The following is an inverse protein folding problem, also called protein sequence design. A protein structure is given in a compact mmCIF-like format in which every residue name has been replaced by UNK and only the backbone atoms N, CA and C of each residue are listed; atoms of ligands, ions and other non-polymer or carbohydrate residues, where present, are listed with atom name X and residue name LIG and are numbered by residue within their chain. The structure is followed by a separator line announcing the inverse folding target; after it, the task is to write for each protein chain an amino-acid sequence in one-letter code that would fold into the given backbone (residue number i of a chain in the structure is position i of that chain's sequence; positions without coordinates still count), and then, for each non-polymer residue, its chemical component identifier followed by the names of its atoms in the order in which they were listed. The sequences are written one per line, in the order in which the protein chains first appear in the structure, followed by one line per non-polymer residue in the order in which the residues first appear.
data_IF_041802903327
#
_entry.id   IF_041802903327
#
_cell.length_a   1.000
_cell.length_b   1.000
_cell.length_c   1.000
_cell.angle_alpha   90.00
_cell.angle_beta   90.00
_cell.angle_gamma   90.00
#
_symmetry.space_group_name_H-M   'P 1'
#
loop_
_entity.id
_entity.type
_entity.pdbx_description
1 polymer ?
#
# COMPACT_ATOMS: atom_id res chain seq x y z
N UNK A 1 8.24 8.01 -17.80
CA UNK A 1 7.34 8.38 -16.29
C UNK A 1 8.01 8.12 -14.70
N UNK A 2 8.02 8.56 -14.04
CA UNK A 2 8.30 8.81 -13.32
C UNK A 2 7.54 8.01 -12.00
N UNK A 3 7.71 6.56 -11.59
CA UNK A 3 7.13 6.09 -10.26
C UNK A 3 7.67 6.83 -9.56
N UNK A 4 6.91 7.50 -8.83
CA UNK A 4 7.05 8.60 -7.26
C UNK A 4 7.02 7.26 -6.50
N UNK A 5 7.83 6.97 -5.58
CA UNK A 5 7.72 6.11 -4.05
C UNK A 5 6.85 6.57 -3.55
N UNK A 6 5.51 5.72 -3.81
CA UNK A 6 4.02 5.98 -2.95
C UNK A 6 4.51 5.83 -1.29
N UNK A 7 3.51 6.92 -0.56
CA UNK A 7 3.11 6.58 0.60
C UNK A 7 1.57 6.23 0.74
N UNK A 8 1.07 5.18 0.89
CA UNK A 8 -0.46 4.62 0.87
C UNK A 8 -0.74 5.07 2.57
N UNK A 9 -1.37 5.78 2.09
CA UNK A 9 -2.41 6.38 3.66
C UNK A 9 -3.38 5.60 3.77
N UNK A 10 -3.45 4.12 3.57
CA UNK A 10 -4.52 3.62 4.07
C UNK A 10 -4.86 3.64 5.40
N UNK A 11 -5.94 4.62 5.68
CA UNK A 11 -6.91 5.56 6.92
C UNK A 11 -8.06 4.98 6.46
N UNK A 12 -8.80 3.69 7.27
CA UNK A 12 -9.67 2.81 7.11
C UNK A 12 -10.73 2.53 8.21
N UNK A 13 -11.56 3.49 8.79
CA UNK A 13 -12.54 3.42 9.52
C UNK A 13 -13.51 3.63 8.69
N UNK A 14 -14.31 2.20 8.66
CA UNK A 14 -15.48 2.23 8.07
C UNK A 14 -16.91 1.41 8.72
N UNK A 15 -17.43 2.10 10.05
CA UNK A 15 -18.41 1.14 10.82
C UNK A 15 -19.63 0.81 10.30
N UNK A 16 -19.80 1.05 8.82
CA UNK A 16 -20.71 0.61 8.19
C UNK A 16 -20.25 0.54 6.23
N UNK A 17 -19.58 -0.73 5.99
CA UNK A 17 -19.20 -1.38 5.55
C UNK A 17 -21.28 -1.69 4.71
N UNK A 18 -21.68 -1.19 3.75
CA UNK A 18 -22.69 -1.39 3.05
C UNK A 18 -22.95 -2.91 2.44
N UNK A 19 -22.24 -4.09 2.85
CA UNK A 19 -21.97 -5.26 2.14
C UNK A 19 -21.75 -6.49 2.93
N UNK A 20 -21.97 -6.46 3.76
CA UNK A 20 -21.69 -7.44 5.00
C UNK A 20 -20.21 -8.07 5.14
N UNK A 21 -19.19 -7.00 4.15
CA UNK A 21 -17.91 -7.28 4.66
C UNK A 21 -17.41 -7.21 6.17
N UNK A 22 -16.56 -7.82 6.56
CA UNK A 22 -15.89 -7.16 7.98
C UNK A 22 -14.84 -5.89 7.25
N UNK A 23 -14.93 -4.62 8.03
CA UNK A 23 -14.35 -3.97 7.77
C UNK A 23 -12.70 -3.88 8.18
N UNK A 24 -12.02 -5.12 8.63
CA UNK A 24 -10.34 -5.54 8.80
C UNK A 24 -10.37 -6.64 7.28
N UNK A 25 -11.42 -6.94 6.48
CA UNK A 25 -11.16 -7.67 5.43
C UNK A 25 -10.94 -6.54 4.36
N UNK A 26 -10.70 -5.46 3.98
CA UNK A 26 -10.53 -4.71 2.85
C UNK A 26 -8.70 -4.75 2.33
N UNK A 27 -8.84 -5.01 0.99
CA UNK A 27 -8.02 -5.58 0.43
C UNK A 27 -6.45 -4.96 0.73
N UNK A 28 -6.40 -3.52 0.87
CA UNK A 28 -4.70 -2.99 0.34
C UNK A 28 -4.71 -2.12 1.85
N UNK A 29 -5.02 -2.49 3.18
CA UNK A 29 -4.42 -2.15 4.23
C UNK A 29 -3.68 -2.23 5.05
N UNK A 30 -3.03 -3.13 4.21
CA UNK A 30 -1.51 -3.39 4.46
C UNK A 30 -0.78 -2.44 3.53
N UNK A 31 -0.95 -2.09 3.13
CA UNK A 31 -0.12 -0.93 1.99
C UNK A 31 -0.11 0.59 3.04
N UNK A 32 -1.02 0.39 3.72
CA UNK A 32 -1.31 1.76 4.78
C UNK A 32 0.11 1.58 6.36
N UNK A 33 -0.30 2.08 7.22
CA UNK A 33 0.13 2.31 8.72
C UNK A 33 -0.21 2.02 9.38
N UNK A 34 -1.37 1.41 9.66
CA UNK A 34 -2.09 0.30 10.69
C UNK A 34 -3.72 1.79 10.32
N UNK A 35 -4.87 1.86 11.33
CA UNK A 35 -5.99 2.20 11.31
C UNK A 35 -6.40 3.29 12.57
N UNK A 36 -5.22 3.77 13.14
CA UNK A 36 -5.08 4.57 13.94
C UNK A 36 -4.23 6.01 13.05
N UNK A 37 -5.50 7.58 13.39
CA UNK A 37 -5.00 8.44 12.93
C UNK A 37 -3.38 9.09 12.58
N UNK A 38 -3.26 8.99 14.04
CA UNK A 38 -2.19 10.19 14.62
C UNK A 38 -1.14 9.05 13.92
N UNK A 39 -1.08 7.45 14.23
CA UNK A 39 0.23 6.45 14.08
C UNK A 39 0.48 6.85 12.07
N UNK A 40 -1.14 6.48 11.85
CA UNK A 40 -0.74 6.79 10.66
C UNK A 40 -0.23 7.62 9.34
N UNK A 41 -0.37 8.77 10.62
CA UNK A 41 0.17 10.49 10.35
C UNK A 41 1.54 11.00 10.49
N UNK A 42 2.06 10.24 11.64
CA UNK A 42 3.55 10.32 12.37
C UNK A 42 4.42 9.19 11.25
N UNK A 43 3.54 7.95 11.04
CA UNK A 43 4.46 7.02 10.34
C UNK A 43 4.81 7.90 8.07
N UNK A 44 3.40 8.18 7.95
CA UNK A 44 3.54 9.32 6.66
C UNK A 44 5.05 10.26 6.96
N UNK A 45 4.90 10.81 8.03
CA UNK A 45 5.49 11.90 8.09
C UNK A 45 6.79 11.43 7.74
N UNK A 46 7.36 10.69 8.51
CA UNK A 46 8.14 9.86 8.36
C UNK A 46 9.23 9.56 7.06
N UNK A 47 8.14 8.55 6.80
CA UNK A 47 8.42 8.22 5.75
C UNK A 47 8.69 8.91 4.33
N UNK A 48 7.79 10.24 4.08
CA UNK A 48 7.86 11.03 3.06
C UNK A 48 9.42 12.20 3.23
N UNK A 49 9.82 12.58 4.61
CA UNK A 49 11.14 13.00 4.81
C UNK A 49 11.95 12.31 4.45
N UNK A 50 12.48 10.61 5.33
CA UNK A 50 13.03 9.66 4.50
C UNK A 50 13.08 9.32 3.00
N UNK A 51 12.11 9.72 2.30
CA UNK A 51 12.10 9.62 0.94
C UNK A 51 12.61 10.74 -0.06
N UNK A 52 12.43 12.04 0.48
CA UNK A 52 12.46 12.96 -0.03
C UNK A 52 13.98 13.62 0.32
N UNK A 53 14.76 13.44 1.34
CA UNK A 53 15.65 13.69 1.83
C UNK A 53 17.10 12.78 0.95
N UNK A 54 16.26 12.09 -0.44
CA UNK A 54 17.20 11.74 -1.01
C UNK A 54 17.06 12.14 -3.01
N UNK A 55 16.19 13.03 -2.55
CA UNK A 55 16.08 14.25 -3.77
C UNK A 55 14.81 13.21 -4.34
N UNK A 56 13.96 12.28 -3.80
CA UNK A 56 13.00 11.97 -4.57
C UNK A 56 11.23 12.32 -4.40
N UNK A 57 11.25 12.76 -4.89
CA UNK A 57 9.19 13.49 -4.94
C UNK A 57 8.60 11.89 -4.15
N UNK A 58 8.20 12.42 -2.86
CA UNK A 58 7.09 11.04 -2.58
C UNK A 58 5.60 11.74 -2.88
N UNK A 59 4.52 10.61 -3.08
CA UNK A 59 3.44 10.27 -2.92
C UNK A 59 2.56 9.87 -2.21
N UNK A 60 1.87 11.03 -1.81
CA UNK A 60 0.64 10.28 -0.43
C UNK A 60 -0.44 10.07 -1.13
N UNK A 61 -0.75 8.85 -0.87
CA UNK A 61 -1.83 8.58 -1.76
C UNK A 61 -2.99 7.30 -0.61
N UNK A 62 -4.20 6.87 -1.15
CA UNK A 62 -4.96 7.65 -2.37
C UNK A 62 -6.46 8.41 -1.69
N UNK A 63 -6.24 10.02 -2.30
CA UNK A 63 -7.24 11.02 -1.45
C UNK A 63 -8.14 11.02 -2.42
N UNK A 64 -9.21 10.45 -1.81
CA UNK A 64 -9.65 10.18 -0.40
C UNK A 64 -10.77 9.04 -0.03
N UNK A 65 -10.25 8.55 1.13
CA UNK A 65 -11.67 7.31 1.32
C UNK A 65 -12.10 6.26 0.28
N UNK A 66 -10.92 5.89 -0.56
CA UNK A 66 -10.87 4.48 -0.93
C UNK A 66 -10.72 3.40 -0.18
N UNK A 67 -12.33 3.09 0.60
CA UNK A 67 -12.25 2.32 1.59
C UNK A 67 -12.27 1.06 1.50
N UNK A 68 -12.26 0.83 -0.06
CA UNK A 68 -12.39 -0.90 -0.21
C UNK A 68 -12.23 -0.76 -1.79
N UNK A 69 -11.87 -2.17 -1.74
CA UNK A 69 -11.56 -2.47 -3.50
C UNK A 69 -12.91 -2.78 -4.37
N UNK A 70 -13.83 -3.37 -3.92
CA UNK A 70 -14.95 -3.77 -4.22
C UNK A 70 -15.66 -2.44 -4.85
N UNK A 71 -15.95 -2.26 -5.93
CA UNK A 71 -16.77 -1.47 -7.22
C UNK A 71 -15.53 -0.17 -6.57
N UNK A 72 -14.32 -0.41 -6.33
CA UNK A 72 -13.70 1.17 -6.05
C UNK A 72 -14.29 2.35 -7.07
N UNK A 73 -14.08 2.16 -8.65
CA UNK A 73 -14.04 3.04 -9.71
C UNK A 73 -15.85 3.21 -9.89
N UNK A 74 -16.78 2.88 -8.52
CA UNK A 74 -18.20 3.05 -8.99
C UNK A 74 -18.72 3.13 -7.51
N UNK A 75 -17.60 3.61 -6.52
CA UNK A 75 -18.49 3.56 -5.22
C UNK A 75 -18.28 5.00 -4.94
N UNK A 76 -19.55 5.49 -4.06
CA UNK A 76 -19.93 6.70 -3.16
C UNK A 76 -19.16 6.96 -1.92
N UNK A 77 -18.29 7.40 -1.45
CA UNK A 77 -18.10 7.38 0.33
C UNK A 77 -18.78 8.73 1.04
N UNK A 78 -19.67 8.39 1.97
CA UNK A 78 -20.20 9.13 2.32
C UNK A 78 -19.93 9.74 3.63
N UNK A 79 -19.34 11.38 3.99
CA UNK A 79 -18.70 11.47 5.12
C UNK A 79 -18.61 12.69 5.79
N UNK A 80 -19.13 12.98 7.11
CA UNK A 80 -19.47 14.23 7.55
C UNK A 80 -18.48 15.15 7.84
N UNK A 81 -18.36 16.54 7.96
CA UNK A 81 -17.04 17.06 8.28
C UNK A 81 -16.31 16.58 9.15
N UNK A 82 -16.31 16.63 10.10
CA UNK A 82 -15.54 15.85 11.54
C UNK A 82 -15.38 15.04 11.43
N UNK A 83 -15.66 13.91 11.06
CA UNK A 83 -14.98 12.35 10.16
C UNK A 83 -14.05 12.60 9.40
N UNK A 84 -14.28 13.35 8.34
CA UNK A 84 -13.42 14.13 7.62
C UNK A 84 -12.17 14.77 7.68
N UNK A 85 -12.37 15.49 8.81
CA UNK A 85 -11.24 15.95 9.34
C UNK A 85 -10.22 15.77 10.26
N UNK A 86 -11.08 14.95 11.53
CA UNK A 86 -10.31 14.06 12.63
C UNK A 86 -9.75 12.79 12.46
N UNK A 87 -10.26 11.99 11.25
CA UNK A 87 -9.96 10.66 11.19
C UNK A 87 -9.21 10.87 9.60
N UNK A 88 -10.13 10.98 8.48
CA UNK A 88 -9.27 10.48 7.29
C UNK A 88 -8.46 11.45 6.90
N UNK A 89 -8.80 12.88 7.30
CA UNK A 89 -7.88 13.65 6.61
C UNK A 89 -6.16 14.27 7.25
N UNK A 90 -6.52 13.53 8.66
CA UNK A 90 -5.15 14.30 9.52
C UNK A 90 -3.83 13.52 9.10
N UNK A 91 -4.07 12.25 8.49
CA UNK A 91 -2.63 11.20 7.76
C UNK A 91 -2.23 12.34 6.87
N UNK A 92 -3.29 13.04 5.91
CA UNK A 92 -3.09 13.62 4.69
C UNK A 92 -2.22 15.42 5.41
N UNK A 93 -3.00 15.68 6.39
CA UNK A 93 -2.41 16.47 6.83
C UNK A 93 -0.40 16.62 7.27
N UNK A 94 -0.55 15.70 8.02
CA UNK A 94 0.96 14.97 8.58
C UNK A 94 1.61 14.92 7.37
N UNK A 95 1.41 14.61 6.15
CA UNK A 95 2.46 14.38 4.73
C UNK A 95 2.52 16.33 4.32
N UNK A 96 1.19 16.91 4.80
CA UNK A 96 1.63 18.12 4.04
C UNK A 96 2.60 19.02 4.90
N UNK A 97 2.43 18.53 6.24
CA UNK A 97 3.55 19.25 7.19
C UNK A 97 4.89 18.61 6.94
N UNK A 98 5.28 17.43 6.18
CA UNK A 98 6.29 16.83 6.02
C UNK A 98 6.71 17.52 4.25
N UNK A 99 5.90 18.79 4.25
CA UNK A 99 6.39 19.09 2.26
C UNK A 99 5.65 17.86 1.53
N UNK A 100 5.35 16.78 1.43
CA UNK A 100 4.97 16.16 0.33
C UNK A 100 4.94 16.91 -1.18
N UNK A 101 5.65 15.93 -1.91
CA UNK A 101 5.85 16.57 -3.56
C UNK A 101 4.44 16.33 -4.19
N UNK A 102 3.56 15.23 -4.06
CA UNK A 102 2.40 15.19 -4.93
C UNK A 102 1.39 14.54 -3.32
N UNK A 103 0.23 14.35 -4.35
CA UNK A 103 -1.18 13.54 -3.76
C UNK A 103 -1.88 12.77 -4.30
N UNK A 104 -2.17 11.69 -4.65
CA UNK A 104 -2.90 10.83 -5.54
C UNK A 104 -4.31 10.78 -5.35
N UNK A 105 -4.90 11.39 -6.26
CA UNK A 105 -6.43 11.47 -5.90
C UNK A 105 -7.00 10.30 -6.36
N UNK A 106 -7.78 9.68 -5.44
CA UNK A 106 -8.53 8.38 -5.57
C UNK A 106 -9.75 8.23 -6.46
N UNK A 107 -9.81 6.65 -7.07
CA UNK A 107 -10.82 6.22 -7.55
C UNK A 107 -12.36 6.81 -7.54
N UNK A 108 -12.51 7.00 -6.23
CA UNK A 108 -13.96 6.57 -5.72
C UNK A 108 -14.93 7.90 -5.59
N UNK A 109 -16.21 8.05 -5.98
CA UNK A 109 -16.61 9.59 -5.34
C UNK A 109 -16.77 9.70 -3.94
N UNK A 110 -16.52 10.74 -3.54
CA UNK A 110 -16.74 11.48 -2.24
C UNK A 110 -18.11 12.70 -2.28
N UNK A 111 -18.96 12.45 -1.37
CA UNK A 111 -20.02 12.88 -1.06
C UNK A 111 -20.92 13.12 -2.58
N UNK A 112 -20.97 12.15 -3.63
CA UNK A 112 -21.79 12.17 -4.69
C UNK A 112 -20.33 13.16 -5.75
N UNK A 113 -19.46 13.12 -5.61
CA UNK A 113 -18.68 14.02 -6.27
C UNK A 113 -17.11 12.99 -6.50
N UNK A 114 -16.62 13.00 -7.56
CA UNK A 114 -15.59 12.08 -8.32
C UNK A 114 -14.30 12.67 -7.41
N UNK A 115 -13.41 11.81 -6.42
CA UNK A 115 -12.32 12.32 -5.94
C UNK A 115 -11.38 13.16 -6.73
N UNK A 116 -11.20 12.87 -8.17
CA UNK A 116 -10.12 13.73 -9.20
C UNK A 116 -10.68 14.99 -10.02
N UNK A 117 -12.38 14.86 -9.53
CA UNK A 117 -12.53 16.36 -10.50
C UNK A 117 -13.44 17.13 -9.07
N UNK A 118 -13.37 16.51 -7.52
CA UNK A 118 -13.76 17.25 -6.44
C UNK A 118 -13.05 18.90 -6.39
N UNK A 119 -13.71 20.14 -6.35
CA UNK A 119 -12.89 21.27 -6.19
C UNK A 119 -13.04 21.20 -4.50
N UNK A 120 -13.74 20.49 -4.28
CA UNK A 120 -14.24 21.24 -2.20
C UNK A 120 -13.29 20.40 -1.66
N UNK A 121 -12.14 19.15 -1.96
CA UNK A 121 -10.95 18.84 -2.08
C UNK A 121 -9.82 18.96 -2.75
N UNK A 122 -9.87 19.34 -4.13
CA UNK A 122 -8.55 19.48 -4.91
C UNK A 122 -8.20 21.11 -4.88
N UNK A 123 -9.65 21.80 -5.25
CA UNK A 123 -9.31 23.06 -5.70
C UNK A 123 -8.44 24.44 -4.98
N UNK A 124 -8.19 25.43 -4.93
CA UNK A 124 -7.23 26.09 -4.51
C UNK A 124 -8.27 27.09 -2.91
N UNK A 125 -9.92 26.66 -3.14
CA UNK A 125 -10.17 26.66 -1.97
C UNK A 125 -10.29 25.53 -1.29
N UNK A 126 -10.25 24.34 -1.81
CA UNK A 126 -10.24 23.02 -1.48
C UNK A 126 -9.42 22.18 -0.08
N UNK A 127 -9.44 21.21 0.56
CA UNK A 127 -9.30 20.67 1.99
C UNK A 127 -7.65 20.52 1.73
N UNK A 128 -7.44 20.26 0.46
CA UNK A 128 -5.70 20.34 0.13
C UNK A 128 -5.29 21.56 0.49
N UNK A 129 -6.01 22.99 -0.28
CA UNK A 129 -5.17 23.89 -0.32
C UNK A 129 -5.08 25.00 0.60
N UNK A 130 -6.33 24.50 1.16
CA UNK A 130 -6.69 25.56 2.69
C UNK A 130 -5.95 24.92 3.74
N UNK A 131 -4.99 23.76 3.73
CA UNK A 131 -4.56 23.34 4.62
C UNK A 131 -2.78 23.55 4.25
N UNK A 132 -2.86 23.96 3.37
CA UNK A 132 -1.09 24.64 3.05
C UNK A 132 -0.61 23.47 1.71
N UNK A 133 -1.35 22.74 1.40
CA UNK A 133 -0.89 21.88 0.39
C UNK A 133 -0.20 22.41 -1.01
N UNK A 134 1.30 22.59 -1.23
CA UNK A 134 1.89 23.46 -2.50
C UNK A 134 2.17 22.58 -3.69
N UNK A 135 1.99 21.11 -3.39
CA UNK A 135 3.17 20.16 -4.61
C UNK A 135 1.50 19.65 -5.42
N UNK A 136 1.77 19.06 -5.83
CA UNK A 136 0.42 18.47 -7.57
C UNK A 136 -0.11 17.34 -7.12
N UNK A 137 -1.10 17.69 -7.15
CA UNK A 137 -2.03 16.31 -7.46
C UNK A 137 -2.00 15.82 -8.74
N UNK A 138 -2.06 14.64 -8.95
CA UNK A 138 -1.84 13.36 -9.80
C UNK A 138 -2.92 12.70 -9.46
N UNK A 139 -3.82 12.12 -10.53
CA UNK A 139 -5.15 10.88 -10.43
C UNK A 139 -4.43 9.56 -10.33
N UNK A 140 -5.30 8.80 -9.56
CA UNK A 140 -4.47 7.49 -9.50
C UNK A 140 -4.85 7.30 -11.28
N UNK A 141 -4.32 5.84 -11.75
CA UNK A 141 -4.49 5.07 -12.88
C UNK A 141 -5.82 4.75 -13.60
N UNK A 142 -6.34 5.72 -14.69
CA UNK A 142 -7.59 5.87 -15.36
C UNK A 142 -8.75 6.43 -14.59
N UNK A 143 -8.30 6.78 -13.32
CA UNK A 143 -9.53 7.58 -12.35
C UNK A 143 -9.92 8.84 -12.87
N UNK A 144 -10.33 8.90 -14.27
CA UNK A 144 -10.61 10.14 -15.19
C UNK A 144 -11.78 10.39 -15.55
N UNK A 145 -12.86 10.35 -15.54
CA UNK A 145 -14.35 9.97 -15.40
C UNK A 145 -15.81 10.95 -15.99
N UNK A 146 -14.89 12.45 -15.94
CA UNK A 146 -15.26 13.47 -16.55
C UNK A 146 -14.37 14.38 -17.65
N UNK A 147 -15.25 15.38 -17.99
CA UNK A 147 -14.24 15.84 -19.27
C UNK A 147 -12.95 16.90 -18.47
N UNK A 148 -12.74 17.16 -19.88
CA UNK A 148 -11.22 17.80 -19.50
C UNK A 148 -11.02 18.99 -18.24
N UNK A 149 -12.35 19.83 -18.58
CA UNK A 149 -12.34 21.37 -17.85
C UNK A 149 -12.90 20.67 -16.35
N UNK A 150 -13.52 19.88 -16.53
CA UNK A 150 -14.34 19.45 -15.14
C UNK A 150 -12.74 18.98 -14.61
N UNK A 151 -12.15 18.21 -14.78
CA UNK A 151 -10.53 18.24 -14.03
C UNK A 151 -9.68 19.21 -13.79
N UNK A 152 -10.18 20.12 -14.58
CA UNK A 152 -8.78 20.85 -14.73
C UNK A 152 -8.94 21.91 -13.63
N UNK A 153 -10.51 22.49 -13.94
CA UNK A 153 -10.86 23.41 -12.87
C UNK A 153 -11.00 23.15 -12.00
N UNK A 154 -11.27 21.53 -11.45
CA UNK A 154 -11.55 21.38 -9.99
C UNK A 154 -10.06 21.02 -9.21
N UNK A 155 -9.29 21.20 -9.50
CA UNK A 155 -7.51 21.42 -9.18
C UNK A 155 -6.79 19.90 -9.43
N UNK A 156 -6.75 19.01 -10.37
CA UNK A 156 -6.46 18.06 -11.10
C UNK A 156 -5.27 19.07 -11.72
N UNK A 157 -3.83 18.25 -11.39
CA UNK A 157 -2.86 18.48 -11.84
C UNK A 157 -2.15 18.34 -13.23
N UNK A 158 -1.96 16.72 -12.62
CA UNK A 158 -1.75 15.52 -13.44
C UNK A 158 -2.61 14.53 -13.77
N UNK A 159 -2.35 14.02 -15.27
CA UNK A 159 -3.78 12.79 -15.39
C UNK A 159 -2.44 11.99 -15.37
N UNK A 160 -2.62 10.62 -14.82
CA UNK A 160 -1.93 9.10 -15.36
C UNK A 160 -3.09 8.20 -15.93
N UNK A 161 -1.98 7.35 -16.86
CA UNK A 161 -0.94 7.11 -17.28
C UNK A 161 -0.59 8.28 -18.48
N UNK A 162 -2.03 9.47 -18.50
CA UNK A 162 -2.06 10.48 -19.79
C UNK A 162 -2.57 9.89 -21.09
N UNK A 163 -3.27 10.90 -22.04
CA UNK A 163 -4.17 10.23 -23.07
C UNK A 163 -5.64 9.95 -22.62
N UNK A 164 -6.32 10.13 -21.97
CA UNK A 164 -7.59 9.93 -21.74
C UNK A 164 -8.49 11.81 -22.10
N UNK A 165 -7.73 12.69 -21.44
CA UNK A 165 -8.55 13.72 -20.98
C UNK A 165 -7.95 14.78 -21.40
N UNK A 166 -6.60 14.73 -20.56
CA UNK A 166 -5.47 15.59 -21.16
C UNK A 166 -4.59 15.61 -22.09
N UNK A 167 -3.41 16.28 -22.68
CA UNK A 167 -2.75 16.60 -23.79
C UNK A 167 -3.49 17.69 -24.58
N UNK A 168 -3.82 16.98 -25.60
CA UNK A 168 -4.29 17.44 -26.96
C UNK A 168 -5.73 18.50 -26.76
N UNK A 169 -6.50 17.41 -25.68
CA UNK A 169 -7.72 18.43 -25.24
C UNK A 169 -7.50 19.23 -24.14
N UNK A 170 -6.66 19.23 -23.34
CA UNK A 170 -6.22 20.39 -22.59
C UNK A 170 -5.69 21.54 -23.13
N UNK A 171 -5.05 21.25 -24.43
CA UNK A 171 -4.50 22.33 -25.40
C UNK A 171 -5.89 23.53 -26.17
N UNK A 172 -7.17 22.23 -26.40
CA UNK A 172 -7.84 22.91 -26.96
C UNK A 172 -8.80 23.67 -26.24
N UNK A 173 -8.76 23.00 -24.57
CA UNK A 173 -9.99 23.55 -23.84
C UNK A 173 -9.60 25.10 -22.88
N UNK A 174 -7.84 25.77 -23.31
CA UNK A 174 -7.09 26.39 -22.58
C UNK A 174 -7.29 27.24 -24.05
N UNK A 175 -6.95 26.78 -25.42
CA UNK A 175 -7.50 28.31 -26.29
C UNK A 175 -9.00 28.48 -26.84
N UNK A 176 -10.09 27.31 -25.86
CA UNK A 176 -11.39 27.24 -26.23
C UNK A 176 -11.82 28.58 -25.17
N UNK A 177 -11.30 28.41 -24.44
CA UNK A 177 -11.06 29.25 -23.11
C UNK A 177 -11.99 28.65 -21.66
N UNK A 178 -12.18 27.40 -21.51
CA UNK A 178 -13.24 26.52 -20.57
C UNK A 178 -12.15 26.11 -19.76
N UNK A 179 -10.48 26.55 -19.99
CA UNK A 179 -9.92 26.30 -18.90
C UNK A 179 -8.70 27.53 -18.85
N UNK A 180 -8.64 28.37 -17.83
CA UNK A 180 -7.71 29.41 -18.04
C UNK A 180 -6.52 29.22 -18.24
N UNK A 181 -5.70 30.37 -18.91
CA UNK A 181 -3.85 30.33 -18.72
C UNK A 181 -3.72 30.18 -17.40
N UNK A 182 -3.97 30.16 -16.24
CA UNK A 182 -3.58 30.68 -15.08
C UNK A 182 -3.89 29.70 -14.56
N UNK A 183 -4.59 28.66 -14.82
CA UNK A 183 -5.23 27.43 -14.41
C UNK A 183 -4.00 26.24 -14.80
N UNK A 184 -3.76 26.54 -16.07
CA UNK A 184 -2.73 25.37 -16.91
C UNK A 184 -1.02 26.08 -15.89
N UNK A 185 -0.65 27.32 -16.00
CA UNK A 185 0.51 27.77 -15.18
C UNK A 185 0.14 27.04 -14.15
N UNK A 186 -0.53 27.13 -13.03
CA UNK A 186 -0.71 26.94 -11.48
C UNK A 186 -0.56 25.44 -12.03
N UNK A 187 -0.54 24.24 -12.90
CA UNK A 187 -0.66 23.09 -12.69
C UNK A 187 1.35 23.01 -12.88
N UNK A 188 1.28 23.67 -13.75
CA UNK A 188 2.66 23.47 -14.45
C UNK A 188 3.76 23.77 -12.95
N UNK A 189 3.58 24.85 -12.39
CA UNK A 189 4.26 25.02 -11.04
C UNK A 189 4.09 24.77 -10.40
N UNK A 190 3.09 23.78 -9.53
CA UNK A 190 2.88 22.84 -9.10
C UNK A 190 3.83 21.68 -9.27
N UNK A 191 3.87 21.19 -10.24
CA UNK A 191 4.79 20.06 -11.21
C UNK A 191 5.85 20.64 -10.74
N UNK A 192 6.61 21.56 -11.33
CA UNK A 192 8.10 21.90 -11.37
C UNK A 192 8.91 22.81 -10.23
N UNK A 193 7.94 23.12 -9.11
CA UNK A 193 7.88 23.52 -8.08
C UNK A 193 8.87 22.16 -6.93
N UNK A 194 8.17 21.03 -6.88
CA UNK A 194 8.78 20.49 -5.97
C UNK A 194 10.21 19.66 -6.72
N UNK A 195 10.23 19.10 -8.02
CA UNK A 195 11.10 19.02 -8.76
C UNK A 195 12.15 19.31 -8.84
N UNK A 196 12.23 21.42 -8.98
CA UNK A 196 13.72 21.74 -8.26
C UNK A 196 14.31 21.67 -6.80
N UNK A 197 13.00 21.62 -5.79
CA UNK A 197 13.28 20.74 -4.84
C UNK A 197 14.00 19.98 -3.98
N UNK A 198 13.79 19.09 -4.93
CA UNK A 198 14.57 17.38 -5.15
C UNK A 198 15.68 17.78 -5.96
N UNK A 199 15.87 18.07 -6.99
CA UNK A 199 16.99 18.36 -7.71
C UNK A 199 18.10 18.94 -6.56
N UNK A 200 17.65 20.18 -6.20
CA UNK A 200 18.94 20.61 -4.95
C UNK A 200 19.45 19.30 -4.01
N UNK A 201 18.58 18.84 -3.48
CA UNK A 201 18.90 18.31 -2.48
C UNK A 201 19.65 17.02 -2.85
N UNK A 202 19.15 15.74 -4.04
CA UNK A 202 19.93 15.46 -4.48
C UNK A 202 21.23 15.92 -5.03
N UNK A 203 21.55 16.98 -5.29
CA UNK A 203 23.09 17.51 -5.68
C UNK A 203 23.58 17.37 -4.52
N UNK A 204 22.93 17.64 -3.53
CA UNK A 204 23.74 17.70 -2.18
C UNK A 204 23.85 16.57 -1.33
N UNK A 205 23.41 15.88 -1.48
CA UNK A 205 23.50 14.03 -1.46
C UNK A 205 24.40 13.43 -1.70
N UNK A 206 24.66 13.45 -3.29
CA UNK A 206 25.55 13.21 -4.27
C UNK A 206 27.20 13.18 -3.84
N UNK A 207 27.22 15.08 -3.40
CA UNK A 207 28.36 15.31 -2.67
C UNK A 207 28.85 14.46 -1.58
N UNK A 208 27.72 13.94 -0.65
CA UNK A 208 28.07 13.62 0.80
C UNK A 208 28.31 11.80 0.54
N UNK A 209 27.78 10.97 -0.29
CA UNK A 209 27.63 9.87 -0.34
C UNK A 209 29.03 9.52 -0.78
N UNK A 210 29.95 9.12 0.05
CA UNK A 210 30.51 7.94 -0.09
C UNK A 210 30.02 6.76 0.99
N UNK A 211 29.81 5.66 0.87
CA UNK A 211 29.39 4.47 1.73
C UNK A 211 28.24 4.38 2.43
N UNK A 212 26.92 4.38 1.71
CA UNK A 212 25.86 3.70 2.70
C UNK A 212 25.45 2.60 2.03
N UNK A 213 25.80 1.83 1.53
CA UNK A 213 25.55 0.38 1.06
C UNK A 213 26.15 -0.64 1.73
N UNK A 214 27.06 -0.18 2.45
CA UNK A 214 28.05 -1.02 3.06
C UNK A 214 27.32 -1.64 4.33
N UNK A 215 26.18 -0.98 5.33
CA UNK A 215 26.15 -0.54 6.29
C UNK A 215 25.24 -1.66 6.70
N UNK A 216 23.98 -2.60 6.19
CA UNK A 216 22.93 -3.08 6.21
C UNK A 216 22.97 -4.71 6.29
N UNK A 217 24.00 -4.91 6.52
CA UNK A 217 24.29 -6.53 6.70
C UNK A 217 24.26 -7.45 8.18
N UNK A 218 23.95 -6.69 9.17
CA UNK A 218 23.20 -6.94 10.38
C UNK A 218 21.96 -7.62 10.31
N UNK A 219 21.83 -8.94 9.92
CA UNK A 219 20.01 -9.11 10.19
C UNK A 219 19.74 -8.85 12.07
N UNK A 220 18.25 -8.29 11.55
CA UNK A 220 18.03 -8.42 13.12
C UNK A 220 18.36 -9.67 13.86
N UNK A 221 17.74 -9.43 15.16
CA UNK A 221 17.88 -10.59 16.09
C UNK A 221 16.84 -11.68 16.13
N UNK A 222 16.38 -12.56 15.46
CA UNK A 222 15.96 -13.57 15.08
C UNK A 222 14.74 -13.90 15.85
N UNK A 223 13.66 -14.40 15.87
CA UNK A 223 13.07 -14.52 17.13
C UNK A 223 13.82 -15.04 18.28
N UNK A 224 12.50 -14.49 19.23
CA UNK A 224 13.99 -14.98 20.50
C UNK A 224 13.24 -16.43 21.19
N UNK A 225 12.73 -17.32 19.93
CA UNK A 225 12.91 -18.57 20.45
C UNK A 225 14.44 -19.49 21.18
N UNK A 226 14.52 -20.00 22.23
CA UNK A 226 15.33 -20.21 22.73
C UNK A 226 15.61 -21.86 22.28
N UNK A 227 16.02 -21.76 20.65
CA UNK A 227 16.07 -23.52 19.94
C UNK A 227 17.06 -24.15 20.20
N UNK A 228 18.12 -23.71 21.36
CA UNK A 228 19.30 -24.32 21.43
C UNK A 228 18.92 -25.76 22.27
N UNK A 229 17.73 -25.76 22.59
CA UNK A 229 17.79 -27.00 23.71
C UNK A 229 16.30 -27.84 22.64
N UNK A 230 15.86 -27.61 21.89
CA UNK A 230 15.01 -28.28 20.61
C UNK A 230 16.11 -29.81 19.94
N UNK A 231 15.89 -30.76 20.29
CA UNK A 231 16.18 -31.71 19.87
C UNK A 231 15.69 -32.32 18.59
N UNK A 232 14.40 -32.16 18.66
CA UNK A 232 13.51 -32.82 16.83
C UNK A 232 11.88 -31.48 17.01
N UNK A 233 12.42 -31.22 15.90
CA UNK A 233 10.90 -30.08 15.43
C UNK A 233 10.42 -30.41 14.09
N UNK A 234 8.89 -30.28 14.68
CA UNK A 234 7.97 -29.97 13.70
C UNK A 234 7.86 -28.76 12.62
N UNK A 235 8.02 -28.41 11.71
CA UNK A 235 7.61 -27.80 10.54
C UNK A 235 6.29 -27.85 9.94
N UNK A 236 5.55 -26.92 10.12
CA UNK A 236 4.22 -27.52 9.44
C UNK A 236 3.58 -26.35 8.66
N UNK A 237 2.90 -26.93 7.69
CA UNK A 237 2.18 -25.90 6.71
C UNK A 237 3.12 -25.23 5.29
N UNK A 238 1.97 -25.14 4.23
CA UNK A 238 2.81 -24.67 3.20
C UNK A 238 3.34 -23.07 3.21
N UNK A 239 2.70 -22.45 3.94
CA UNK A 239 3.61 -20.91 4.23
C UNK A 239 4.89 -21.49 5.05
N UNK A 240 5.49 -22.18 5.45
CA UNK A 240 6.66 -22.66 5.58
C UNK A 240 7.79 -22.89 4.27
N UNK A 241 7.06 -22.97 3.06
CA UNK A 241 8.14 -23.39 1.84
C UNK A 241 8.42 -22.17 0.61
N UNK A 242 8.62 -22.58 0.62
CA UNK A 242 9.21 -21.64 -1.32
C UNK A 242 8.07 -21.21 -1.64
N UNK A 243 8.03 -19.88 -2.08
CA UNK A 243 6.81 -18.93 -2.84
C UNK A 243 7.17 -20.16 -3.85
N UNK A 244 5.70 -20.06 -4.93
CA UNK A 244 5.74 -20.90 -5.63
C UNK A 244 5.89 -19.88 -6.90
N UNK A 245 6.87 -20.64 -8.45
CA UNK A 245 7.30 -20.43 -9.35
C UNK A 245 6.86 -19.00 -10.57
N UNK A 246 4.77 -19.60 -9.93
CA UNK A 246 4.09 -18.75 -10.75
C UNK A 246 3.13 -17.77 -10.17
N UNK A 247 3.58 -16.25 -10.15
CA UNK A 247 2.92 -15.51 -9.28
C UNK A 247 2.25 -14.61 -10.45
N UNK A 248 2.29 -14.75 -11.25
CA UNK A 248 1.26 -13.61 -12.54
C UNK A 248 1.96 -12.67 -12.27
N UNK A 249 0.73 -11.65 -13.14
CA UNK A 249 1.43 -10.40 -13.00
C UNK A 249 0.66 -9.85 -11.41
N UNK A 250 0.96 -8.77 -11.13
CA UNK A 250 0.89 -8.32 -9.61
C UNK A 250 0.92 -8.97 -8.73
N UNK A 251 1.77 -9.93 -8.36
CA UNK A 251 2.20 -10.99 -6.92
C UNK A 251 0.96 -11.65 -6.78
N UNK A 252 0.62 -12.31 -7.32
CA UNK A 252 -0.98 -13.20 -7.31
C UNK A 252 -0.10 -14.63 -6.83
N UNK A 253 0.50 -14.91 -6.08
CA UNK A 253 1.28 -16.38 -5.90
C UNK A 253 -0.12 -17.03 -4.86
N UNK A 254 -0.40 -18.40 -5.24
CA UNK A 254 -0.97 -18.81 -4.68
C UNK A 254 -0.86 -20.00 -3.19
N UNK A 255 0.90 -19.97 -3.15
CA UNK A 255 1.52 -21.42 -2.97
C UNK A 255 2.40 -20.33 -2.06
N UNK A 256 3.29 -21.01 -1.41
CA UNK A 256 4.53 -20.83 -0.04
C UNK A 256 4.43 -19.69 0.76
N UNK A 257 5.21 -19.57 1.05
CA UNK A 257 5.36 -18.36 2.15
C UNK A 257 4.75 -17.28 1.53
N UNK A 258 4.07 -16.05 1.92
CA UNK A 258 3.82 -14.40 1.78
C UNK A 258 4.92 -13.90 2.24
N UNK A 259 5.56 -13.11 1.62
CA UNK A 259 6.07 -11.83 2.11
C UNK A 259 5.62 -10.50 1.90
N UNK A 260 4.97 -10.33 0.86
CA UNK A 260 4.23 -9.63 0.11
C UNK A 260 3.41 -9.76 -0.43
N UNK A 261 1.80 -8.63 0.02
CA UNK A 261 0.58 -9.18 -0.63
C UNK A 261 0.84 -8.56 -2.21
N UNK A 262 -0.60 -9.36 -2.96
CA UNK A 262 -0.73 -8.68 -4.05
C UNK A 262 -1.19 -7.24 -4.41
N UNK A 263 -1.06 -7.00 -5.73
CA UNK A 263 -1.14 -5.63 -6.30
C UNK A 263 -0.41 -4.46 -6.82
N UNK A 264 -0.63 -3.50 -7.16
CA UNK A 264 0.27 -2.49 -7.80
C UNK A 264 1.50 -1.39 -6.55
N UNK A 265 1.30 -1.91 -5.22
CA UNK A 265 1.68 -1.89 -4.18
C UNK A 265 2.69 -2.96 -3.60
N UNK A 266 3.00 -3.86 -4.52
CA UNK A 266 4.05 -5.24 -4.32
C UNK A 266 5.24 -4.75 -5.63
N UNK A 267 6.23 -5.60 -5.39
CA UNK A 267 7.88 -5.47 -6.48
C UNK A 267 7.96 -6.64 -6.47
N UNK A 268 8.80 -6.99 -7.15
CA UNK A 268 10.03 -8.44 -7.72
C UNK A 268 10.63 -8.16 -6.40
N UNK A 269 10.58 -9.64 -6.03
CA UNK A 269 11.89 -9.77 -4.89
C UNK A 269 13.18 -10.39 -5.32
N UNK A 270 14.05 -10.26 -5.45
CA UNK A 270 15.49 -10.44 -5.68
C UNK A 270 15.11 -12.16 -5.48
N UNK A 271 15.28 -12.47 -3.96
CA UNK A 271 15.28 -13.74 -3.44
C UNK A 271 14.06 -13.73 -2.15
N UNK A 272 13.63 -14.77 -2.11
CA UNK A 272 12.42 -15.04 -0.73
C UNK A 272 13.01 -16.63 0.00
N UNK A 273 13.58 -16.25 1.60
CA UNK A 273 14.42 -16.99 2.32
C UNK A 273 12.97 -17.60 3.19
N UNK A 274 12.59 -18.87 2.77
CA UNK A 274 11.03 -19.04 3.43
C UNK A 274 11.24 -19.91 4.85
N UNK A 275 10.44 -19.31 5.57
CA UNK A 275 11.01 -20.19 7.56
C UNK A 275 11.68 -21.66 7.29
N UNK A 276 11.47 -22.39 6.44
CA UNK A 276 12.08 -23.91 6.16
C UNK A 276 13.41 -23.54 5.63
N UNK A 277 13.53 -22.89 5.33
CA UNK A 277 15.46 -22.37 5.06
C UNK A 277 16.16 -21.85 6.33
N UNK A 278 15.09 -20.54 6.67
CA UNK A 278 16.26 -20.22 7.91
C UNK A 278 16.07 -20.87 9.55
N UNK A 279 15.04 -22.02 9.18
CA UNK A 279 15.01 -22.77 10.62
C UNK A 279 16.06 -24.09 10.47
N UNK A 280 15.94 -24.52 9.35
CA UNK A 280 17.15 -25.81 9.02
C UNK A 280 18.54 -24.74 9.03
N UNK A 281 19.17 -23.44 8.65
CA UNK A 281 20.28 -23.26 9.06
C UNK A 281 19.98 -23.17 10.63
N UNK A 282 19.32 -22.57 11.35
CA UNK A 282 19.58 -22.42 12.93
C UNK A 282 19.63 -23.23 13.41
N UNK A 283 18.79 -24.40 13.50
CA UNK A 283 18.40 -25.70 14.43
C UNK A 283 19.03 -26.83 13.46
N UNK A 284 19.85 -26.76 12.60
CA UNK A 284 20.15 -28.23 11.63
C UNK A 284 19.24 -28.97 11.08
N UNK A 285 19.06 -28.88 10.01
CA UNK A 285 18.44 -29.73 9.34
C UNK A 285 18.11 -30.97 9.33
N UNK A 286 18.76 -31.71 9.69
CA UNK A 286 18.82 -33.24 10.56
C UNK A 286 17.47 -33.29 11.80
N UNK A 287 17.07 -31.84 12.79
CA UNK A 287 16.23 -31.73 13.74
C UNK A 287 15.26 -31.82 13.32
N UNK A 288 14.75 -31.49 11.99
CA UNK A 288 13.76 -30.76 11.63
C UNK A 288 12.84 -32.05 10.68
N UNK A 289 11.45 -32.41 10.88
CA UNK A 289 10.87 -33.10 10.04
C UNK A 289 9.66 -31.96 9.71
N UNK A 290 9.11 -32.06 8.36
CA UNK A 290 8.56 -30.77 7.71
C UNK A 290 7.06 -31.64 7.74
N UNK A 291 6.06 -31.18 7.39
CA UNK A 291 4.94 -31.37 6.57
C UNK A 291 4.58 -29.82 5.49
N UNK A 292 5.16 -29.64 4.13
CA UNK A 292 5.14 -28.00 3.71
C UNK A 292 3.89 -27.91 2.76
N UNK A 293 2.80 -29.04 3.12
CA UNK A 293 1.08 -28.70 2.75
C UNK A 293 0.20 -28.17 3.64
N UNK A 294 -0.52 -28.12 3.58
CA UNK A 294 -1.89 -27.54 4.67
C UNK A 294 -2.99 -29.08 4.83
N UNK A 295 -2.20 -30.20 4.53
CA UNK A 295 -2.91 -31.50 4.87
C UNK A 295 -2.62 -31.75 6.11
N UNK A 296 -3.90 -32.05 6.59
CA UNK A 296 -3.81 -32.28 8.26
C UNK A 296 -3.47 -33.77 8.71
N UNK A 297 -3.41 -34.55 8.17
CA UNK A 297 -3.00 -35.78 8.33
C UNK A 297 -1.26 -35.84 8.07
N UNK A 298 -0.85 -35.03 7.68
CA UNK A 298 0.61 -35.39 7.19
C UNK A 298 1.36 -34.43 7.96
N UNK A 299 0.55 -33.20 8.26
CA UNK A 299 0.84 -32.26 9.71
C UNK A 299 0.94 -33.28 10.76
N UNK A 300 -0.10 -33.44 11.35
CA UNK A 300 0.12 -34.84 12.21
C UNK A 300 0.81 -35.92 12.32
N UNK A 301 1.37 -36.62 11.35
CA UNK A 301 2.02 -37.78 11.46
C UNK A 301 3.57 -36.56 11.64
N UNK A 302 4.06 -35.72 10.88
CA UNK A 302 5.11 -34.93 11.06
C UNK A 302 5.54 -34.30 12.43
N UNK A 303 4.47 -34.32 13.22
CA UNK A 303 4.39 -33.76 14.34
C UNK A 303 4.81 -34.87 15.47
N UNK A 304 4.38 -35.99 15.31
CA UNK A 304 4.69 -37.09 16.28
C UNK A 304 6.19 -36.73 17.17
N UNK A 305 5.72 -37.03 18.35
CA UNK A 305 6.44 -36.87 19.29
C UNK A 305 8.28 -35.95 19.05
N UNK A 306 7.51 -34.96 18.43
CA UNK A 306 8.90 -33.96 18.59
C UNK A 306 9.11 -32.87 20.13
N UNK A 307 10.13 -31.95 20.23
CA UNK A 307 10.11 -31.18 21.65
C UNK A 307 9.28 -30.10 21.34
N UNK A 308 9.23 -29.75 20.12
CA UNK A 308 8.51 -28.29 19.75
C UNK A 308 7.41 -28.72 17.87
N UNK A 309 6.53 -27.96 17.91
CA UNK A 309 5.94 -27.44 16.40
C UNK A 309 6.21 -26.08 16.12
N UNK A 310 6.58 -25.78 15.04
CA UNK A 310 6.32 -24.85 14.42
C UNK A 310 5.05 -25.02 13.49
N UNK A 311 3.81 -23.91 13.61
CA UNK A 311 2.82 -24.58 12.58
C UNK A 311 2.40 -22.77 11.62
N UNK A 312 2.76 -22.85 9.93
CA UNK A 312 3.04 -21.55 9.35
C UNK A 312 1.38 -21.46 9.08
N UNK A 313 0.95 -20.48 8.89
CA UNK A 313 -0.35 -20.25 8.14
C UNK A 313 -0.38 -18.58 8.05
N UNK A 314 -1.23 -18.56 6.99
CA UNK A 314 -1.41 -17.01 6.33
C UNK A 314 -2.80 -16.59 6.06
N UNK A 315 -2.92 -15.62 5.22
CA UNK A 315 -4.15 -15.15 4.98
C UNK A 315 -3.88 -13.31 4.13
N UNK A 316 -4.02 -13.61 2.66
CA UNK A 316 -3.74 -12.56 1.78
C UNK A 316 -5.09 -11.59 1.54
N UNK A 317 -4.78 -10.62 0.75
CA UNK A 317 -5.71 -9.45 0.39
C UNK A 317 -4.85 -8.71 -0.38
N UNK A 318 -5.65 -7.77 -1.41
CA UNK A 318 -4.34 -6.81 -2.22
C UNK A 318 -5.36 -6.35 -3.19
N UNK A 319 -4.69 -5.54 -4.26
CA UNK A 319 -5.42 -4.77 -5.26
C UNK A 319 -6.29 -5.97 -6.21
N UNK A 320 -7.67 -5.41 -6.66
CA UNK A 320 -8.28 -6.09 -8.16
C UNK A 320 -8.90 -5.15 -8.55
N UNK A 321 -9.30 -5.52 -9.64
CA UNK A 321 -10.06 -5.18 -10.64
C UNK A 321 -11.20 -5.86 -10.93
N UNK A 322 -12.23 -5.55 -9.49
CA UNK A 322 -13.56 -6.01 -9.51
C UNK A 322 -13.51 -6.51 -8.23
N UNK A 323 -14.33 -7.80 -7.96
CA UNK A 323 -14.87 -7.68 -6.47
C UNK A 323 -14.09 -8.79 -5.46
N UNK A 324 -12.43 -8.66 -6.10
CA UNK A 324 -11.82 -9.95 -5.54
C UNK A 324 -10.42 -9.26 -4.71
N UNK A 325 -10.42 -8.62 -4.95
CA UNK A 325 -9.20 -7.62 -3.73
C UNK A 325 -9.34 -7.60 -1.97
N UNK A 326 -10.76 -7.14 -1.89
CA UNK A 326 -10.97 -7.46 -0.15
C UNK A 326 -11.04 -9.24 0.01
N UNK A 327 -10.62 -9.33 1.13
CA UNK A 327 -11.24 -10.50 2.22
C UNK A 327 -12.95 -10.76 2.22
N UNK A 328 -13.00 -12.00 1.51
CA UNK A 328 -14.18 -12.37 2.03
C UNK A 328 -14.77 -12.89 3.38
N UNK A 329 -14.24 -13.28 4.48
CA UNK A 329 -14.04 -13.13 5.30
C UNK A 329 -12.49 -13.11 6.22
N UNK A 330 -12.61 -13.21 7.98
CA UNK A 330 -11.26 -13.06 8.75
C UNK A 330 -10.82 -14.44 9.21
N UNK A 331 -11.03 -15.30 7.95
CA UNK A 331 -10.54 -17.16 8.32
C UNK A 331 -8.96 -17.11 7.44
N UNK A 332 -8.54 -18.35 8.18
CA UNK A 332 -6.95 -18.23 7.24
C UNK A 332 -7.29 -18.91 6.38
N UNK A 333 -6.32 -18.98 5.21
CA UNK A 333 -6.65 -19.48 3.87
C UNK A 333 -6.21 -20.75 4.08
N UNK A 334 -7.03 -21.42 3.11
CA UNK A 334 -6.12 -23.01 2.73
C UNK A 334 -6.48 -23.66 3.68
N UNK A 335 -7.31 -23.56 4.54
CA UNK A 335 -8.01 -24.55 6.18
C UNK A 335 -6.59 -24.35 7.22
N UNK A 336 -5.92 -23.08 7.16
CA UNK A 336 -4.80 -22.89 8.51
C UNK A 336 -6.21 -23.02 9.71
N UNK A 337 -6.95 -23.01 9.98
CA UNK A 337 -7.23 -23.39 11.20
C UNK A 337 -7.24 -24.63 11.29
N UNK A 338 -7.80 -25.26 10.94
CA UNK A 338 -7.93 -26.65 10.71
C UNK A 338 -6.66 -27.61 11.14
N UNK A 339 -5.30 -26.74 10.75
CA UNK A 339 -4.44 -27.40 10.56
C UNK A 339 -3.48 -26.92 11.63
N UNK A 340 -4.07 -25.90 12.42
CA UNK A 340 -3.83 -25.05 13.76
C UNK A 340 -4.53 -25.89 15.03
N UNK A 341 -5.43 -26.33 14.91
CA UNK A 341 -6.30 -26.95 16.02
C UNK A 341 -5.91 -28.45 16.22
N UNK A 342 -5.33 -29.30 15.03
CA UNK A 342 -4.99 -30.17 15.22
C UNK A 342 -3.90 -30.61 15.92
N UNK A 343 -2.62 -29.27 16.13
CA UNK A 343 -1.56 -30.35 16.63
C UNK A 343 -1.60 -29.62 18.04
N UNK A 344 -2.41 -28.83 18.81
CA UNK A 344 -3.09 -29.33 20.38
C UNK A 344 -3.33 -30.35 21.00
N UNK A 345 -3.60 -31.41 20.02
CA UNK A 345 -4.59 -32.20 20.33
C UNK A 345 -4.00 -33.67 20.85
N UNK A 346 -2.14 -34.04 20.43
CA UNK A 346 -1.65 -34.58 20.73
C UNK A 346 -0.25 -34.54 21.46
#
# INVERSE_FOLDING_TARGET
MYNLPDVSMSYQYDPRSSHGYHEESQGRTCMGKGPEPYLAGEGAYETIVGIQSTGTMACAKHFILNNQEHLRMNSNAHVNDKAMHEIYFYPFLKAIEANVASIMSSYNDVNGTDACANSALLGDNGLLRKNGFKGFVVSDWFAIYANTSTHANAGLDMEIPGGLVFGTNLTAAVRGGDVTEATLNNMVRRVLAPYYLMETIDTLVSLTETTLCDQLHTPPPGVPLSLGSIKSLAVIGEDANYVGQDCGNINICPTGTFDIRFGSGSNNQDFVAPPIAALKDRVGASKIVSSLTNDAAAASTADKKKDACLVFVNTQSGEALGNDGDRTDLHLWYGGEALALQQDMT
#
